data_IF_129308198371
#
_entry.id   IF_129308198371
#
_cell.length_a   1.000
_cell.length_b   1.000
_cell.length_c   1.000
_cell.angle_alpha   90.00
_cell.angle_beta   90.00
_cell.angle_gamma   90.00
#
_symmetry.space_group_name_H-M   'P 1'
#
loop_
_entity.id
_entity.type
_entity.pdbx_description
1 polymer ?
#
# COMPACT_ATOMS: atom_id res chain seq x y z
N UNK A 1 -4.51 -1.43 21.99
CA UNK A 1 -4.44 -0.67 20.75
C UNK A 1 -5.29 -1.32 19.08
N UNK A 2 -5.67 -0.56 18.40
CA UNK A 2 -6.26 -0.63 17.30
C UNK A 2 -5.52 -0.60 16.30
N UNK A 3 -5.67 -1.49 14.88
CA UNK A 3 -4.66 -1.35 13.90
C UNK A 3 -5.37 -0.63 12.89
N UNK A 4 -5.08 0.24 12.33
CA UNK A 4 -5.55 1.39 11.10
C UNK A 4 -5.21 0.47 9.83
N UNK A 5 -6.64 -0.56 9.43
CA UNK A 5 -6.39 -1.57 8.58
C UNK A 5 -7.27 -0.71 7.67
N UNK A 6 -6.83 -1.13 6.28
CA UNK A 6 -7.88 -0.12 5.07
C UNK A 6 -7.47 -0.98 3.66
N UNK A 7 -8.77 -1.16 3.36
CA UNK A 7 -9.27 -1.87 1.96
C UNK A 7 -8.38 -1.71 1.10
N UNK A 8 -8.35 -2.34 0.06
CA UNK A 8 -8.04 -1.87 -1.20
C UNK A 8 -8.58 -0.73 -1.60
N UNK A 9 -9.45 -1.04 -1.59
CA UNK A 9 -10.17 0.57 -2.35
C UNK A 9 -9.91 1.95 -1.51
N UNK A 10 -9.65 1.87 -0.19
CA UNK A 10 -9.34 2.63 0.19
C UNK A 10 -8.05 3.13 0.62
N UNK A 11 -7.24 1.95 0.22
CA UNK A 11 -5.68 2.46 -0.27
C UNK A 11 -5.46 3.07 -1.82
N UNK A 12 -6.62 2.68 -2.54
CA UNK A 12 -6.38 3.20 -4.13
C UNK A 12 -7.11 4.38 -4.31
N UNK A 13 -7.90 5.37 -3.08
CA UNK A 13 -8.34 6.28 -2.87
C UNK A 13 -7.47 7.29 -2.69
N UNK A 14 -6.70 6.47 -1.46
CA UNK A 14 -5.29 7.13 -0.66
C UNK A 14 -4.42 7.89 -1.46
N UNK A 15 -4.26 6.84 -2.19
CA UNK A 15 -2.85 6.67 -3.65
C UNK A 15 -3.57 7.94 -4.47
N UNK A 16 -4.30 7.65 -4.99
CA UNK A 16 -5.15 8.31 -6.08
C UNK A 16 -5.34 7.66 -7.16
N UNK A 17 -4.84 6.24 -7.17
CA UNK A 17 -4.90 5.46 -8.00
C UNK A 17 -5.98 3.94 -8.47
N UNK A 18 -6.62 3.89 -9.76
CA UNK A 18 -6.82 2.69 -9.93
C UNK A 18 -6.88 1.21 -9.04
N UNK A 19 -7.62 0.89 -8.48
CA UNK A 19 -7.52 -0.03 -7.59
C UNK A 19 -7.05 -1.59 -8.11
N UNK A 20 -6.97 -1.37 -9.46
CA UNK A 20 -6.54 -2.81 -10.23
C UNK A 20 -4.85 -2.59 -10.14
N UNK A 21 -4.33 -1.11 -9.57
CA UNK A 21 -2.98 -0.71 -10.03
C UNK A 21 -2.21 -1.62 -8.15
N UNK A 22 -3.42 -1.51 -6.85
CA UNK A 22 -2.88 -1.86 -6.13
C UNK A 22 -2.91 -3.48 -6.32
N UNK A 23 -3.59 -4.10 -6.89
CA UNK A 23 -4.03 -5.62 -6.96
C UNK A 23 -2.59 -5.54 -7.85
N UNK A 24 -2.51 -5.05 -8.75
CA UNK A 24 -1.18 -5.72 -9.13
C UNK A 24 0.21 -5.86 -8.92
N UNK A 25 0.46 -4.44 -7.73
CA UNK A 25 1.24 -3.72 -6.86
C UNK A 25 1.31 -5.24 -5.99
N UNK A 26 0.44 -5.40 -5.20
CA UNK A 26 0.23 -6.78 -4.41
C UNK A 26 0.39 -8.04 -4.95
N UNK A 27 0.24 -8.04 -6.09
CA UNK A 27 0.74 -9.40 -6.71
C UNK A 27 1.93 -9.80 -7.22
N UNK A 28 2.55 -8.68 -7.20
CA UNK A 28 4.07 -8.21 -8.05
C UNK A 28 4.76 -8.25 -6.28
N UNK A 29 4.28 -8.56 -5.33
CA UNK A 29 5.29 -8.08 -4.34
C UNK A 29 5.93 -6.79 -4.25
N UNK A 30 5.21 -5.91 -4.65
CA UNK A 30 5.87 -4.55 -4.50
C UNK A 30 5.21 -3.60 -3.28
N UNK A 31 4.08 -4.33 -3.17
CA UNK A 31 3.25 -3.37 -1.97
C UNK A 31 2.93 -3.92 -0.83
N UNK A 32 3.52 -3.91 0.62
CA UNK A 32 2.97 -4.73 1.51
C UNK A 32 1.91 -4.74 1.70
N UNK A 33 1.11 -6.16 2.43
CA UNK A 33 -0.85 -6.14 2.37
C UNK A 33 -0.53 -7.41 3.10
N UNK A 34 -1.71 -7.48 4.20
CA UNK A 34 -2.27 -8.60 4.84
C UNK A 34 -3.73 -9.21 4.32
N UNK A 35 -3.52 -10.48 3.82
CA UNK A 35 -4.46 -11.21 3.63
C UNK A 35 -5.32 -11.60 4.70
N UNK A 36 -6.55 -11.37 4.70
CA UNK A 36 -7.40 -11.71 5.58
C UNK A 36 -8.14 -12.77 5.13
N UNK A 37 -8.74 -13.78 5.35
CA UNK A 37 -9.46 -14.45 4.56
C UNK A 37 -9.45 -14.77 3.20
N UNK A 38 -10.12 -14.33 2.17
CA UNK A 38 -9.75 -13.37 1.04
C UNK A 38 -9.62 -12.33 0.29
N UNK A 39 -9.58 -11.61 1.10
CA UNK A 39 -9.39 -10.36 1.42
C UNK A 39 -7.80 -10.01 1.62
N UNK A 40 -7.66 -8.89 0.92
CA UNK A 40 -6.31 -7.83 1.14
C UNK A 40 -6.87 -7.09 2.03
N UNK A 41 -5.53 -6.39 3.26
CA UNK A 41 -5.96 -5.04 3.87
C UNK A 41 -4.56 -5.10 3.89
N UNK A 42 -4.41 -3.77 4.50
CA UNK A 42 -3.26 -2.67 4.18
C UNK A 42 -3.06 -1.75 5.43
N UNK A 43 -2.01 -1.82 6.28
CA UNK A 43 -2.02 -1.49 7.63
C UNK A 43 -1.06 -0.17 7.22
N UNK A 44 -2.06 1.36 7.94
CA UNK A 44 -1.90 2.41 7.48
C UNK A 44 -0.37 2.72 7.89
N UNK A 45 0.44 2.35 8.60
CA UNK A 45 1.63 2.95 9.26
C UNK A 45 2.65 2.10 7.95
N UNK A 46 2.38 0.94 8.07
CA UNK A 46 3.26 0.23 7.07
C UNK A 46 3.48 0.68 5.59
N UNK A 47 2.10 0.84 5.03
CA UNK A 47 1.83 1.76 3.84
C UNK A 47 2.57 2.96 3.75
N UNK A 48 2.38 3.84 4.70
CA UNK A 48 3.05 5.22 4.73
C UNK A 48 4.92 4.92 4.45
N UNK A 49 4.98 4.37 5.62
CA UNK A 49 6.74 4.00 5.42
C UNK A 49 7.36 3.33 4.03
N UNK A 50 5.88 2.62 3.60
CA UNK A 50 6.48 2.21 1.77
C UNK A 50 6.37 3.04 1.08
N UNK A 51 5.52 4.68 1.22
CA UNK A 51 5.04 5.45 0.32
C UNK A 51 6.85 6.47 0.22
N UNK A 52 7.42 6.56 1.88
CA UNK A 52 8.55 7.21 1.80
C UNK A 52 9.91 6.34 0.97
N UNK A 53 9.49 5.28 0.89
CA UNK A 53 10.72 4.59 0.39
C UNK A 53 10.67 4.37 -1.40
N UNK A 54 9.27 4.87 -1.91
CA UNK A 54 9.16 5.76 -2.76
C UNK A 54 9.39 7.11 -3.80
N UNK A 55 10.15 7.78 -3.00
CA UNK A 55 10.18 8.92 -3.54
C UNK A 55 11.16 8.98 -4.40
N UNK A 56 11.36 9.85 -5.51
CA UNK A 56 11.79 9.53 -6.50
C UNK A 56 12.59 11.17 -6.16
N UNK A 57 13.64 10.93 -5.48
CA UNK A 57 14.77 11.86 -4.99
C UNK A 57 15.83 11.64 -5.52
N UNK A 58 16.51 12.36 -6.18
CA UNK A 58 18.04 12.31 -7.02
C UNK A 58 18.73 12.16 -5.61
N UNK A 59 20.17 11.57 -5.66
CA UNK A 59 21.12 11.19 -4.63
C UNK A 59 22.02 12.15 -3.98
N UNK A 60 21.85 12.83 -2.91
CA UNK A 60 23.13 13.77 -3.01
C UNK A 60 24.02 13.51 -3.06
N UNK A 61 24.62 14.21 -3.85
CA UNK A 61 26.39 14.55 -4.03
C UNK A 61 27.38 15.29 -3.04
#
# INVERSE_FOLDING_TARGET
MTRDLLTTKEVAEYLRVNPYTIYRLVSQKKLPAFKVGSQWRFERSVLDRWLKNQLNIPPAN
#
